data_IF_940167756910
#
_entry.id   IF_940167756910
#
_cell.length_a   1.000
_cell.length_b   1.000
_cell.length_c   1.000
_cell.angle_alpha   90.00
_cell.angle_beta   90.00
_cell.angle_gamma   90.00
#
_symmetry.space_group_name_H-M   'P 1'
#
loop_
_entity.id
_entity.type
_entity.pdbx_description
1 polymer ?
#
# COMPACT_ATOMS: atom_id res chain seq x y z
N UNK A 1 2.95 27.17 -58.72
CA UNK A 1 0.95 27.07 -58.67
C UNK A 1 0.86 25.54 -59.09
N UNK A 2 0.84 24.25 -57.90
CA UNK A 2 -0.22 23.40 -57.25
C UNK A 2 0.07 23.34 -56.42
N UNK A 3 -1.18 23.05 -55.63
CA UNK A 3 -1.71 22.83 -54.31
C UNK A 3 -1.84 21.54 -53.61
N UNK A 4 -2.34 21.24 -52.37
CA UNK A 4 -3.03 20.30 -51.64
C UNK A 4 -3.21 19.02 -52.07
N UNK A 5 -2.61 18.58 -50.86
CA UNK A 5 -3.55 17.75 -50.14
C UNK A 5 -3.41 17.05 -48.81
N UNK A 6 -3.53 17.63 -47.58
CA UNK A 6 -3.74 17.10 -46.42
C UNK A 6 -4.38 16.86 -45.99
N UNK A 7 -5.14 15.27 -45.93
CA UNK A 7 -5.52 14.39 -45.47
C UNK A 7 -5.48 14.53 -43.63
N UNK A 8 -6.01 15.15 -43.34
CA UNK A 8 -6.49 14.64 -41.45
C UNK A 8 -7.33 13.72 -41.12
N UNK A 9 -7.19 12.28 -40.57
CA UNK A 9 -8.28 11.77 -40.75
C UNK A 9 -8.45 11.85 -38.97
N UNK A 10 -9.82 12.39 -38.25
CA UNK A 10 -10.42 12.80 -37.34
C UNK A 10 -10.98 10.66 -37.01
N UNK A 11 -11.18 9.77 -36.39
CA UNK A 11 -11.28 8.85 -36.15
C UNK A 11 -12.03 9.40 -34.39
N UNK A 12 -13.06 10.48 -34.33
CA UNK A 12 -13.94 9.98 -33.15
C UNK A 12 -14.65 8.42 -33.24
N UNK A 13 -14.63 7.77 -32.09
CA UNK A 13 -15.37 6.61 -31.93
C UNK A 13 -14.98 6.82 -30.19
N UNK A 14 -16.15 7.20 -29.22
CA UNK A 14 -17.57 6.57 -29.03
C UNK A 14 -17.91 5.90 -28.05
N UNK A 15 -18.09 6.47 -26.97
CA UNK A 15 -18.78 5.61 -25.67
C UNK A 15 -19.98 5.10 -26.05
N UNK A 16 -20.10 3.65 -25.62
CA UNK A 16 -21.01 3.08 -25.19
C UNK A 16 -21.40 2.77 -24.22
N UNK A 17 -22.03 3.06 -23.47
CA UNK A 17 -22.86 1.95 -22.33
C UNK A 17 -23.60 0.43 -22.83
N UNK A 18 -23.30 -0.40 -21.95
CA UNK A 18 -24.39 -1.48 -21.31
C UNK A 18 -24.16 -1.46 -19.71
N UNK A 19 -25.09 -1.44 -19.40
CA UNK A 19 -25.82 -2.10 -18.38
C UNK A 19 -25.80 -3.49 -18.45
N UNK A 20 -25.58 -4.47 -17.71
CA UNK A 20 -26.41 -5.65 -17.09
C UNK A 20 -26.64 -5.87 -15.64
N UNK A 21 -28.12 -5.32 -15.38
CA UNK A 21 -28.33 -6.22 -13.99
C UNK A 21 -28.73 -7.45 -14.22
N UNK A 22 -28.47 -8.28 -13.11
CA UNK A 22 -29.15 -9.96 -12.69
C UNK A 22 -29.54 -9.86 -11.40
N UNK A 23 -30.99 -9.77 -11.43
CA UNK A 23 -31.51 -10.02 -10.41
C UNK A 23 -31.42 -11.40 -10.37
N UNK A 24 -31.66 -12.54 -9.14
CA UNK A 24 -32.27 -13.84 -9.29
C UNK A 24 -32.70 -14.17 -8.08
N UNK A 25 -33.39 -14.30 -7.97
CA UNK A 25 -34.97 -14.05 -6.91
C UNK A 25 -34.82 -15.76 -6.79
N UNK A 26 -35.89 -16.44 -5.79
CA UNK A 26 -36.30 -18.01 -5.50
C UNK A 26 -34.86 -18.99 -4.72
N UNK A 27 -35.59 -19.47 -4.05
CA UNK A 27 -36.53 -19.90 -3.45
C UNK A 27 -36.51 -20.59 -1.58
N UNK A 28 -37.82 -20.28 -1.44
CA UNK A 28 -38.39 -21.42 -0.11
C UNK A 28 -37.31 -22.46 0.76
N UNK A 29 -37.45 -22.37 2.02
CA UNK A 29 -38.08 -23.48 2.56
C UNK A 29 -38.54 -23.30 3.70
N UNK A 30 -39.68 -23.44 4.26
CA UNK A 30 -40.53 -24.00 5.26
C UNK A 30 -39.80 -24.92 5.94
N UNK A 31 -40.19 -24.75 7.40
CA UNK A 31 -39.92 -26.21 8.12
C UNK A 31 -40.40 -25.87 9.61
N UNK A 32 -41.71 -26.36 9.52
CA UNK A 32 -43.11 -26.15 10.84
C UNK A 32 -42.90 -27.39 11.07
N UNK A 33 -43.14 -27.94 12.02
CA UNK A 33 -43.30 -29.57 12.90
C UNK A 33 -42.94 -29.64 14.22
N UNK A 34 -43.56 -29.96 15.32
CA UNK A 34 -44.50 -29.94 15.51
C UNK A 34 -45.06 -30.35 17.35
N UNK A 35 -46.44 -29.31 17.71
CA UNK A 35 -46.52 -29.97 19.12
C UNK A 35 -47.48 -31.72 19.71
N UNK A 36 -47.37 -31.37 20.94
CA UNK A 36 -48.23 -32.28 21.58
C UNK A 36 -47.27 -33.69 22.18
N UNK A 37 -48.02 -34.54 23.05
CA UNK A 37 -49.19 -34.29 24.13
C UNK A 37 -48.93 -33.98 25.64
N UNK A 38 -49.18 -33.93 26.18
CA UNK A 38 -49.48 -33.59 28.14
C UNK A 38 -50.12 -35.07 28.44
N UNK A 39 -49.72 -35.96 29.33
CA UNK A 39 -50.50 -36.64 30.30
C UNK A 39 -49.80 -37.10 31.60
N UNK A 40 -50.61 -37.57 32.59
CA UNK A 40 -50.36 -37.21 33.85
C UNK A 40 -49.42 -37.99 34.95
N UNK A 41 -49.54 -37.39 36.19
CA UNK A 41 -49.47 -37.98 37.79
C UNK A 41 -49.06 -39.13 37.34
N UNK A 42 -48.07 -38.95 38.36
CA UNK A 42 -47.38 -40.37 39.40
C UNK A 42 -46.44 -39.69 40.36
N UNK A 43 -47.30 -39.40 41.25
CA UNK A 43 -46.95 -39.35 42.58
C UNK A 43 -46.04 -40.11 43.44
N UNK A 44 -45.13 -40.08 43.41
CA UNK A 44 -43.74 -40.87 44.38
C UNK A 44 -43.42 -39.78 45.46
N UNK A 45 -43.15 -40.29 46.59
CA UNK A 45 -43.13 -39.99 48.03
C UNK A 45 -41.92 -39.42 47.81
N UNK A 46 -41.53 -38.48 48.12
CA UNK A 46 -40.16 -37.43 48.23
C UNK A 46 -39.54 -37.73 49.18
N UNK A 47 -37.83 -38.87 49.10
CA UNK A 47 -37.00 -39.15 50.11
C UNK A 47 -36.65 -37.39 50.68
N UNK A 48 -36.06 -36.85 51.70
CA UNK A 48 -34.85 -35.72 51.31
C UNK A 48 -33.63 -36.07 50.58
N UNK A 49 -33.74 -35.37 49.81
CA UNK A 49 -32.39 -35.12 49.05
C UNK A 49 -31.81 -34.50 50.14
N UNK A 50 -30.32 -34.90 50.22
CA UNK A 50 -29.19 -34.47 51.11
C UNK A 50 -28.84 -33.22 50.02
N UNK A 51 -28.71 -32.15 50.77
CA UNK A 51 -28.22 -30.98 50.03
C UNK A 51 -27.04 -31.01 49.16
N UNK A 52 -26.66 -30.58 48.29
CA UNK A 52 -26.14 -30.38 47.10
C UNK A 52 -24.74 -30.30 47.60
N UNK A 53 -23.49 -30.58 47.65
CA UNK A 53 -22.29 -30.18 47.85
C UNK A 53 -22.28 -29.06 47.22
N UNK A 54 -21.89 -27.97 47.42
CA UNK A 54 -21.23 -26.37 46.80
C UNK A 54 -20.19 -27.87 45.51
N UNK A 55 -20.33 -27.11 44.72
CA UNK A 55 -19.48 -27.28 43.27
C UNK A 55 -18.35 -26.20 43.91
N UNK A 56 -17.15 -26.95 43.99
CA UNK A 56 -15.77 -26.19 44.29
C UNK A 56 -15.72 -24.81 43.02
N UNK A 57 -15.38 -23.78 43.37
CA UNK A 57 -15.71 -22.62 43.01
C UNK A 57 -14.89 -22.95 41.90
N UNK A 58 -14.67 -22.49 40.44
CA UNK A 58 -13.48 -23.06 39.98
C UNK A 58 -12.31 -22.35 40.03
N UNK A 59 -11.31 -22.63 40.07
CA UNK A 59 -10.16 -21.93 40.37
C UNK A 59 -9.62 -20.94 39.47
N UNK A 60 -9.54 -19.42 39.49
CA UNK A 60 -9.88 -18.35 38.73
C UNK A 60 -8.33 -18.77 37.87
N UNK A 61 -8.77 -19.04 36.25
CA UNK A 61 -7.72 -19.06 35.54
C UNK A 61 -6.77 -17.93 35.53
N UNK A 62 -5.56 -18.05 35.40
CA UNK A 62 -4.82 -16.99 36.02
C UNK A 62 -4.84 -16.37 34.13
N UNK A 63 -4.99 -15.17 34.75
CA UNK A 63 -5.23 -14.10 33.32
C UNK A 63 -3.63 -14.57 32.27
N UNK A 64 -3.83 -14.66 31.21
CA UNK A 64 -2.97 -14.50 29.85
C UNK A 64 -1.62 -13.25 30.12
N UNK A 65 -0.40 -13.62 30.90
CA UNK A 65 0.56 -12.55 30.82
C UNK A 65 0.80 -11.85 29.48
N UNK A 66 0.50 -10.90 29.68
CA UNK A 66 0.42 -9.45 28.68
C UNK A 66 1.76 -9.72 28.24
N UNK A 67 2.30 -9.48 26.80
CA UNK A 67 3.77 -9.29 26.30
C UNK A 67 4.07 -7.34 26.27
N UNK A 68 5.45 -7.28 26.47
CA UNK A 68 6.08 -6.27 26.15
C UNK A 68 5.53 -5.52 25.18
N UNK A 69 5.43 -4.41 24.81
CA UNK A 69 4.93 -4.10 23.55
C UNK A 69 6.09 -3.86 22.51
N UNK A 70 7.49 -3.93 22.51
CA UNK A 70 8.21 -3.65 21.98
C UNK A 70 8.74 -5.17 21.49
N UNK A 71 8.06 -6.07 22.30
CA UNK A 71 8.11 -7.30 21.14
C UNK A 71 6.80 -7.66 20.69
N UNK A 72 5.92 -7.24 21.26
CA UNK A 72 4.72 -6.81 20.20
C UNK A 72 4.82 -5.91 18.81
N UNK A 73 5.58 -5.12 19.10
CA UNK A 73 6.35 -4.25 18.10
C UNK A 73 7.70 -4.63 17.02
N UNK A 74 8.26 -5.92 17.25
CA UNK A 74 9.46 -6.08 16.39
C UNK A 74 9.61 -6.40 15.05
N UNK A 75 8.61 -6.35 14.38
CA UNK A 75 8.29 -6.30 12.78
C UNK A 75 7.49 -5.66 12.33
N UNK A 76 7.35 -4.05 12.41
CA UNK A 76 6.16 -2.87 12.03
C UNK A 76 6.51 -2.74 10.66
N UNK A 77 7.17 -3.24 9.63
CA UNK A 77 7.04 -3.14 8.11
C UNK A 77 6.10 -4.11 7.71
N UNK A 78 5.92 -5.24 8.36
CA UNK A 78 4.83 -6.36 8.15
C UNK A 78 3.62 -6.17 8.26
N UNK A 79 3.38 -4.75 9.17
CA UNK A 79 2.03 -4.92 9.68
C UNK A 79 1.60 -3.79 8.82
N UNK A 80 1.95 -3.51 7.64
CA UNK A 80 1.31 -2.26 6.42
C UNK A 80 -0.04 -2.97 5.94
N UNK A 81 -0.88 -1.93 6.21
CA UNK A 81 -2.34 -2.12 5.53
C UNK A 81 -2.14 -2.87 4.39
N UNK A 82 -2.96 -3.23 4.12
CA UNK A 82 -2.97 -4.15 2.59
C UNK A 82 -3.46 -2.80 1.65
N UNK A 83 -2.28 -3.09 0.57
CA UNK A 83 -2.18 -1.87 -0.89
C UNK A 83 -3.66 -2.14 -1.27
N UNK A 84 -4.59 -1.40 -1.03
CA UNK A 84 -5.43 -0.97 -2.24
C UNK A 84 -5.58 -1.10 -3.69
N UNK A 85 -4.42 -0.96 -4.64
CA UNK A 85 -3.75 -0.57 -5.51
C UNK A 85 -3.72 0.56 -6.13
N UNK A 86 -4.38 1.53 -5.07
CA UNK A 86 -4.27 3.22 -5.29
C UNK A 86 -3.47 4.01 -4.25
N UNK A 87 -1.93 3.65 -4.30
CA UNK A 87 -0.79 4.05 -3.49
C UNK A 87 -0.15 5.04 -3.97
N UNK A 88 -1.20 6.16 -5.09
CA UNK A 88 -0.35 6.89 -6.30
C UNK A 88 -0.77 8.42 -5.77
N UNK A 89 -0.23 9.35 -6.22
CA UNK A 89 -0.50 10.74 -6.09
C UNK A 89 -1.36 10.77 -7.17
N UNK A 90 -2.64 11.77 -7.03
CA UNK A 90 -3.42 11.45 -8.57
C UNK A 90 -3.36 12.59 -9.74
N UNK A 91 -2.05 12.96 -9.66
CA UNK A 91 -1.12 13.80 -10.38
C UNK A 91 -0.41 13.12 -10.87
N UNK A 92 0.47 13.06 -12.39
CA UNK A 92 1.85 12.95 -13.03
C UNK A 92 2.85 13.88 -12.32
N UNK A 93 4.15 13.25 -12.73
CA UNK A 93 5.06 14.42 -12.40
C UNK A 93 5.15 15.37 -13.83
N UNK A 94 5.51 16.65 -13.16
CA UNK A 94 5.66 17.50 -14.04
C UNK A 94 7.03 17.99 -14.28
N UNK A 95 6.63 18.64 -15.53
CA UNK A 95 8.44 19.12 -16.33
C UNK A 95 9.16 18.00 -16.74
N UNK A 96 9.45 18.42 -17.91
CA UNK A 96 10.54 17.59 -19.13
C UNK A 96 12.07 17.46 -18.26
N UNK A 97 12.93 16.58 -17.89
CA UNK A 97 13.89 16.15 -17.93
C UNK A 97 14.29 16.12 -16.06
N UNK A 98 14.79 14.61 -15.95
CA UNK A 98 15.70 14.53 -15.04
C UNK A 98 15.18 13.41 -13.96
N UNK A 99 16.32 12.56 -13.42
CA UNK A 99 15.24 11.76 -12.13
C UNK A 99 15.57 12.62 -10.61
N UNK A 100 15.37 13.89 -10.82
CA UNK A 100 15.26 14.44 -9.47
C UNK A 100 13.94 14.54 -9.17
N UNK A 101 12.99 14.98 -10.02
CA UNK A 101 11.70 14.98 -10.10
C UNK A 101 10.80 13.85 -10.00
N UNK A 102 11.39 13.06 -10.99
CA UNK A 102 10.89 11.28 -10.40
C UNK A 102 11.00 10.88 -8.99
N UNK A 103 12.30 11.23 -8.22
CA UNK A 103 12.87 10.91 -6.99
C UNK A 103 11.46 11.37 -5.91
N UNK A 104 11.05 12.87 -6.40
CA UNK A 104 10.48 14.09 -5.66
C UNK A 104 9.30 13.40 -5.11
N UNK A 105 8.76 12.84 -6.01
CA UNK A 105 7.30 12.17 -6.26
C UNK A 105 7.41 10.51 -5.68
N UNK A 106 8.00 9.76 -6.20
CA UNK A 106 8.45 8.21 -5.78
C UNK A 106 8.71 8.45 -4.00
N UNK A 107 9.81 9.73 -3.32
CA UNK A 107 9.77 9.64 -2.41
C UNK A 107 8.14 10.26 -1.44
N UNK A 108 7.47 11.02 -1.76
CA UNK A 108 6.32 11.32 -1.40
C UNK A 108 5.28 10.45 -1.48
N UNK A 109 5.34 9.34 -2.39
CA UNK A 109 4.24 8.62 -2.23
C UNK A 109 5.10 7.43 -1.26
N UNK A 110 6.13 7.14 -1.30
CA UNK A 110 6.87 6.02 -0.24
C UNK A 110 6.37 6.55 1.11
N UNK A 111 6.58 7.81 1.38
CA UNK A 111 5.99 8.05 2.49
C UNK A 111 4.49 8.09 3.09
N UNK A 112 3.98 8.21 2.20
CA UNK A 112 2.55 8.14 2.33
C UNK A 112 1.68 6.53 2.21
N UNK A 113 2.98 5.82 1.97
CA UNK A 113 2.16 4.32 1.32
C UNK A 113 3.09 3.56 2.67
N UNK A 114 3.66 4.03 3.28
CA UNK A 114 3.91 3.30 4.87
C UNK A 114 3.73 4.15 5.36
N UNK A 115 3.79 5.36 6.17
CA UNK A 115 2.91 6.30 6.96
C UNK A 115 1.72 6.34 7.30
N UNK A 116 0.58 6.93 6.18
CA UNK A 116 -0.27 7.19 6.61
C UNK A 116 -1.33 5.94 6.35
N UNK A 117 -2.42 6.13 7.10
CA UNK A 117 -3.46 5.54 7.33
C UNK A 117 -4.53 5.77 6.70
N UNK A 118 -5.33 5.78 5.42
CA UNK A 118 -6.76 6.50 5.25
C UNK A 118 -7.95 5.68 5.99
N UNK A 119 -9.00 6.32 6.52
CA UNK A 119 -9.94 6.00 7.37
C UNK A 119 -10.83 6.96 6.52
N UNK A 120 -12.13 6.62 6.42
CA UNK A 120 -12.94 6.51 5.24
C UNK A 120 -14.20 6.34 6.10
N UNK A 121 -14.52 6.02 7.21
CA UNK A 121 -15.23 6.06 8.01
C UNK A 121 -16.08 7.19 8.50
N UNK A 122 -15.61 8.53 8.57
CA UNK A 122 -15.86 9.68 8.33
C UNK A 122 -15.65 10.77 7.57
N UNK A 123 -16.71 11.27 7.04
CA UNK A 123 -16.33 12.20 5.69
C UNK A 123 -14.97 13.21 5.70
N UNK A 124 -14.82 13.72 4.75
CA UNK A 124 -13.15 14.42 4.37
C UNK A 124 -14.02 15.98 4.52
N UNK A 125 -13.06 16.69 5.49
CA UNK A 125 -13.55 17.92 5.78
C UNK A 125 -12.64 18.69 4.68
N UNK A 126 -13.78 19.95 4.92
CA UNK A 126 -13.57 20.80 3.07
C UNK A 126 -12.61 21.47 3.72
N UNK A 127 -11.64 21.65 2.44
CA UNK A 127 -9.85 21.96 2.81
C UNK A 127 -9.99 23.48 2.55
N UNK A 128 -11.07 23.73 2.01
CA UNK A 128 -11.56 25.33 1.43
C UNK A 128 -11.12 26.12 3.23
N UNK A 129 -12.02 25.02 4.16
CA UNK A 129 -12.01 26.05 5.12
C UNK A 129 -10.79 25.70 6.10
N UNK A 130 -10.02 27.07 6.43
CA UNK A 130 -8.57 26.96 6.73
C UNK A 130 -8.61 26.22 8.39
N UNK A 131 -9.45 26.32 8.80
CA UNK A 131 -9.22 24.88 10.38
C UNK A 131 -8.86 23.46 9.57
N UNK A 132 -9.51 23.34 9.23
CA UNK A 132 -9.72 21.98 8.19
C UNK A 132 -8.34 21.91 7.58
N UNK A 133 -7.86 22.86 6.70
CA UNK A 133 -6.51 22.85 6.30
C UNK A 133 -5.68 22.34 6.83
N UNK A 134 -5.33 23.06 8.53
CA UNK A 134 -4.46 23.18 9.07
C UNK A 134 -4.22 21.88 9.74
N UNK A 135 -5.72 21.33 9.87
CA UNK A 135 -5.54 19.65 10.36
C UNK A 135 -4.91 18.75 9.37
N UNK A 136 -5.63 18.91 8.22
CA UNK A 136 -4.51 17.93 7.14
C UNK A 136 -3.42 18.30 6.76
N UNK A 137 -2.95 19.48 6.63
CA UNK A 137 -1.49 20.09 6.68
C UNK A 137 -0.59 19.03 7.95
N UNK A 138 -1.07 19.37 9.00
CA UNK A 138 -0.44 19.32 10.13
C UNK A 138 -0.31 17.70 10.39
N UNK A 139 -1.03 16.93 9.71
CA UNK A 139 -1.01 15.57 9.43
C UNK A 139 0.02 15.01 7.98
N UNK A 140 -0.24 15.50 6.63
CA UNK A 140 1.10 16.04 6.11
C UNK A 140 2.31 15.88 6.46
N UNK A 141 2.48 17.33 7.23
CA UNK A 141 3.92 17.07 7.77
C UNK A 141 4.48 16.08 8.83
N UNK A 142 3.84 16.00 9.30
CA UNK A 142 3.84 14.27 10.67
C UNK A 142 4.43 13.14 9.31
N UNK A 143 4.02 13.59 8.49
CA UNK A 143 4.18 11.92 7.45
C UNK A 143 5.94 12.23 6.82
N UNK A 144 5.61 13.33 6.61
CA UNK A 144 6.91 13.99 5.99
C UNK A 144 8.14 14.07 6.69
N UNK A 145 8.05 14.26 8.03
CA UNK A 145 8.64 14.55 9.19
C UNK A 145 8.78 13.11 9.40
N UNK A 146 8.87 12.11 9.05
CA UNK A 146 8.69 10.58 9.32
C UNK A 146 7.84 9.81 10.79
N UNK A 147 6.91 10.31 10.96
CA UNK A 147 6.15 10.00 12.05
C UNK A 147 4.54 9.53 11.15
N UNK A 148 3.65 8.26 11.61
CA UNK A 148 2.40 7.77 11.46
C UNK A 148 1.53 8.81 11.50
N UNK A 149 0.61 8.61 10.81
CA UNK A 149 -0.44 9.33 10.93
C UNK A 149 -1.91 8.62 10.01
N UNK A 150 -3.12 9.29 10.90
CA UNK A 150 -4.61 8.81 10.22
C UNK A 150 -5.21 9.93 9.72
N UNK A 151 -5.17 9.75 8.31
CA UNK A 151 -5.80 10.75 7.38
C UNK A 151 -7.24 10.38 7.47
N UNK A 152 -8.54 11.14 7.42
CA UNK A 152 -9.85 10.73 7.72
C UNK A 152 -10.06 11.37 6.48
N UNK A 153 -11.23 11.13 6.28
CA UNK A 153 -12.46 11.29 5.10
C UNK A 153 -12.10 10.52 3.26
N UNK A 154 -10.41 9.95 3.28
CA UNK A 154 -10.77 9.37 2.30
C UNK A 154 -9.70 8.00 2.68
N UNK A 155 -10.06 7.21 1.29
CA UNK A 155 -9.55 5.81 1.00
C UNK A 155 -8.61 5.31 1.11
N UNK A 156 -7.83 6.69 0.27
CA UNK A 156 -6.42 5.64 0.21
C UNK A 156 -5.68 7.44 -0.48
N UNK A 157 -4.16 7.67 -0.89
CA UNK A 157 -3.43 8.54 -1.14
C UNK A 157 -3.98 8.50 -2.93
N UNK A 158 -4.85 8.29 -3.57
CA UNK A 158 -4.85 9.11 -4.84
C UNK A 158 -5.84 9.63 -4.59
N UNK A 159 -7.18 9.78 -3.67
CA UNK A 159 -8.46 10.06 -3.31
C UNK A 159 -8.07 11.75 -2.69
N UNK A 160 -7.18 11.32 -1.69
CA UNK A 160 -6.61 12.10 -0.98
C UNK A 160 -5.60 13.07 -1.90
N UNK A 161 -4.92 13.21 -2.78
CA UNK A 161 -4.11 13.94 -3.50
C UNK A 161 -4.89 14.70 -4.91
N UNK A 162 -5.72 14.06 -4.53
CA UNK A 162 -7.44 14.58 -5.62
C UNK A 162 -7.79 15.70 -5.42
N UNK A 163 -7.78 16.15 -3.71
CA UNK A 163 -8.25 17.15 -3.33
C UNK A 163 -7.73 18.52 -3.66
N UNK A 164 -8.04 19.39 -4.44
CA UNK A 164 -7.39 20.72 -5.21
C UNK A 164 -6.31 21.30 -4.38
N UNK A 165 -6.50 21.87 -2.67
CA UNK A 165 -5.24 22.16 -2.23
C UNK A 165 -4.43 21.04 -1.57
N UNK A 166 -4.79 19.91 -1.17
CA UNK A 166 -4.05 18.85 -1.25
C UNK A 166 -3.26 18.66 -2.27
N UNK A 167 -3.60 18.91 -2.78
CA UNK A 167 -2.74 18.69 -4.58
C UNK A 167 -1.67 19.41 -4.80
N UNK A 168 -2.18 20.56 -4.87
CA UNK A 168 -1.41 21.45 -5.05
C UNK A 168 -0.06 21.91 -3.73
N UNK A 169 -0.25 21.78 -2.62
CA UNK A 169 0.39 21.02 -1.70
C UNK A 169 1.55 20.19 -2.03
N UNK A 170 1.00 19.00 -2.28
CA UNK A 170 2.04 17.90 -2.57
C UNK A 170 2.87 18.33 -3.48
N UNK A 171 2.16 18.82 -4.78
CA UNK A 171 3.09 19.03 -5.82
C UNK A 171 4.11 20.02 -5.61
N UNK A 172 4.20 20.85 -4.47
CA UNK A 172 5.19 21.67 -4.23
C UNK A 172 5.97 21.12 -3.52
N UNK A 173 5.68 20.24 -2.61
CA UNK A 173 6.75 19.30 -1.83
C UNK A 173 7.56 18.73 -2.62
N UNK A 174 7.26 18.13 -3.72
CA UNK A 174 7.46 16.89 -4.83
C UNK A 174 8.48 18.07 -5.62
N UNK A 175 8.15 19.01 -5.83
CA UNK A 175 8.89 20.08 -6.52
C UNK A 175 10.13 20.49 -6.01
N UNK A 176 10.26 20.94 -4.51
CA UNK A 176 11.19 21.09 -3.28
C UNK A 176 12.23 20.07 -3.41
N UNK A 177 11.71 18.41 -2.91
CA UNK A 177 12.17 17.24 -2.97
C UNK A 177 13.24 16.89 -4.14
N UNK A 178 13.28 17.47 -5.32
CA UNK A 178 14.01 17.09 -6.27
C UNK A 178 15.67 17.53 -6.80
N UNK A 179 15.84 18.58 -5.99
CA UNK A 179 16.91 18.90 -5.85
C UNK A 179 18.18 18.85 -5.32
N UNK A 180 18.42 17.66 -4.34
CA UNK A 180 19.38 16.71 -3.17
C UNK A 180 20.12 15.74 -3.58
N UNK A 181 20.24 15.83 -5.07
CA UNK A 181 20.59 14.58 -4.97
C UNK A 181 22.70 14.21 -5.41
N UNK A 182 22.81 13.24 -4.45
CA UNK A 182 23.93 12.55 -5.03
C UNK A 182 24.03 11.08 -5.31
N UNK A 183 24.37 10.42 -6.40
CA UNK A 183 24.32 8.93 -6.74
C UNK A 183 25.55 8.32 -5.45
N UNK A 184 24.97 7.91 -3.92
CA UNK A 184 26.15 7.28 -3.70
C UNK A 184 25.12 5.47 -3.86
N UNK A 185 25.57 4.44 -4.35
CA UNK A 185 25.46 3.51 -3.85
C UNK A 185 24.81 2.97 -2.85
N UNK A 186 23.52 2.11 -2.60
CA UNK A 186 23.35 1.60 -1.49
C UNK A 186 23.74 0.62 -0.71
N UNK A 187 24.05 0.58 0.21
CA UNK A 187 24.60 -1.31 1.00
C UNK A 187 23.54 -2.19 0.51
N UNK A 188 24.43 -3.17 -1.25
CA UNK A 188 23.96 -4.18 -1.67
C UNK A 188 24.62 -5.26 -0.55
N UNK A 189 23.40 -6.28 0.08
CA UNK A 189 23.76 -7.60 1.11
C UNK A 189 24.12 -8.85 0.18
N UNK A 190 23.11 -8.87 -0.96
CA UNK A 190 23.51 -9.74 -2.07
C UNK A 190 24.47 -9.76 -2.81
N UNK A 191 25.33 -10.57 -2.82
CA UNK A 191 26.80 -10.21 -3.52
C UNK A 191 27.09 -11.77 -4.31
N UNK A 192 26.38 -12.39 -4.44
CA UNK A 192 26.74 -13.79 -4.80
C UNK A 192 26.77 -14.03 -6.50
N UNK A 193 26.27 -13.06 -7.30
CA UNK A 193 26.24 -13.14 -8.69
C UNK A 193 27.65 -12.34 -9.44
N UNK A 194 28.08 -12.81 -10.29
CA UNK A 194 29.17 -11.64 -10.90
C UNK A 194 28.61 -10.24 -11.65
N UNK A 195 26.90 -11.02 -12.12
CA UNK A 195 26.69 -9.44 -12.59
C UNK A 195 25.76 -8.53 -11.54
N UNK A 196 26.20 -7.16 -11.25
CA UNK A 196 25.82 -6.62 -10.51
C UNK A 196 24.63 -6.25 -10.58
N UNK A 197 23.54 -5.83 -11.25
CA UNK A 197 22.71 -6.01 -11.83
C UNK A 197 21.43 -6.91 -11.04
N UNK A 198 22.08 -8.05 -10.95
CA UNK A 198 21.74 -9.22 -10.75
C UNK A 198 21.52 -9.11 -9.53
N UNK A 199 22.69 -8.65 -8.34
CA UNK A 199 22.79 -8.80 -7.63
C UNK A 199 21.91 -7.74 -6.91
N UNK A 200 21.71 -6.34 -7.53
CA UNK A 200 20.94 -5.30 -7.18
C UNK A 200 19.33 -5.87 -7.59
N UNK A 201 18.68 -6.83 -8.55
CA UNK A 201 17.47 -7.36 -8.46
C UNK A 201 17.17 -8.49 -7.34
N UNK A 202 18.15 -9.15 -6.77
CA UNK A 202 18.02 -10.35 -5.66
C UNK A 202 17.58 -9.08 -4.48
N UNK A 203 18.83 -8.21 -4.50
CA UNK A 203 18.86 -7.50 -3.44
C UNK A 203 17.20 -6.78 -3.27
N UNK A 204 16.45 -5.84 -3.95
CA UNK A 204 15.07 -5.68 -4.21
C UNK A 204 14.48 -6.57 -3.59
N UNK A 205 14.49 -7.77 -4.53
CA UNK A 205 13.39 -9.24 -4.38
C UNK A 205 13.16 -9.06 -2.59
N UNK A 206 14.69 -9.02 -2.29
CA UNK A 206 14.95 -9.42 -0.49
C UNK A 206 14.47 -8.44 0.60
N UNK A 207 14.26 -7.20 -0.17
CA UNK A 207 13.77 -6.07 0.65
C UNK A 207 12.23 -6.07 0.56
N UNK A 208 11.81 -6.02 -0.85
CA UNK A 208 10.37 -5.62 -1.17
C UNK A 208 9.64 -7.07 0.45
N UNK A 209 10.30 -8.81 0.11
CA UNK A 209 9.53 -9.56 0.83
C UNK A 209 10.00 -9.05 2.55
N UNK A 210 10.87 -8.29 2.74
CA UNK A 210 11.00 -7.71 4.58
C UNK A 210 9.70 -6.56 4.41
N UNK A 211 9.01 -6.44 3.41
CA UNK A 211 7.57 -5.09 3.79
C UNK A 211 8.29 -3.85 3.05
N UNK A 212 9.38 -3.44 2.81
CA UNK A 212 10.32 -2.39 2.17
C UNK A 212 9.48 -2.04 1.16
N UNK A 213 9.42 -0.61 0.67
CA UNK A 213 9.23 0.25 -0.69
C UNK A 213 10.83 0.40 -1.50
N UNK A 214 11.17 -0.15 -1.67
CA UNK A 214 12.91 0.57 -2.07
C UNK A 214 12.48 1.24 -3.35
N UNK A 215 13.10 2.16 -3.43
CA UNK A 215 12.93 3.08 -4.65
C UNK A 215 14.23 2.97 -5.49
N UNK A 216 14.11 2.59 -6.69
CA UNK A 216 15.26 2.19 -7.69
C UNK A 216 15.39 3.66 -8.88
N UNK A 217 16.48 3.89 -9.27
CA UNK A 217 16.65 5.02 -10.39
C UNK A 217 17.25 4.21 -12.14
N UNK A 218 16.67 3.94 -12.73
CA UNK A 218 16.56 3.19 -14.00
C UNK A 218 16.85 3.78 -14.90
N UNK A 219 17.73 3.60 -16.49
CA UNK A 219 17.90 4.24 -17.52
C UNK A 219 17.68 3.26 -18.49
N UNK A 220 17.13 3.27 -19.63
CA UNK A 220 16.66 2.16 -20.74
C UNK A 220 16.77 3.27 -22.38
N UNK A 221 16.54 2.65 -22.98
CA UNK A 221 16.93 3.49 -24.45
C UNK A 221 15.44 4.07 -24.72
N UNK A 222 14.05 3.38 -24.45
CA UNK A 222 12.71 3.69 -24.24
C UNK A 222 12.08 4.49 -23.10
N UNK A 223 12.87 3.81 -21.92
CA UNK A 223 12.58 4.44 -20.57
C UNK A 223 12.83 6.06 -20.40
N UNK A 224 14.22 6.07 -20.79
CA UNK A 224 15.03 7.14 -20.09
C UNK A 224 15.04 6.81 -19.10
N UNK A 225 15.51 8.46 -18.49
CA UNK A 225 16.28 7.98 -16.87
C UNK A 225 14.79 8.82 -15.98
N UNK A 226 14.71 7.71 -15.30
CA UNK A 226 13.22 8.08 -14.41
C UNK A 226 13.31 7.08 -13.11
N UNK A 227 12.62 6.80 -12.21
CA UNK A 227 12.69 6.14 -10.73
C UNK A 227 10.88 5.37 -10.62
N UNK A 228 11.74 4.57 -9.89
CA UNK A 228 10.63 3.79 -9.64
C UNK A 228 10.04 2.94 -7.78
N UNK A 229 9.41 2.99 -7.91
CA UNK A 229 9.06 2.19 -6.31
C UNK A 229 8.68 1.10 -6.98
N UNK A 230 9.50 -0.19 -6.25
CA UNK A 230 9.45 -1.75 -5.90
C UNK A 230 8.10 -1.83 -4.63
N UNK A 231 7.17 -2.68 -5.23
CA UNK A 231 6.43 -3.11 -4.14
C UNK A 231 5.78 -4.42 -4.00
N UNK A 232 6.11 -4.91 -5.12
CA UNK A 232 5.78 -6.82 -5.09
C UNK A 232 6.58 -7.75 -5.53
N UNK A 233 7.07 -8.34 -5.27
CA UNK A 233 7.76 -10.22 -5.64
C UNK A 233 6.28 -11.22 -6.52
N UNK A 234 6.71 -10.97 -7.71
CA UNK A 234 5.30 -11.93 -8.48
C UNK A 234 6.17 -13.23 -9.10
N UNK A 235 5.62 -14.69 -9.51
CA UNK A 235 6.41 -15.57 -9.81
C UNK A 235 5.38 -16.10 -11.38
N UNK A 236 6.12 -15.41 -12.05
CA UNK A 236 5.43 -16.59 -13.31
C UNK A 236 5.91 -17.75 -13.53
N UNK A 237 5.33 -18.56 -14.48
CA UNK A 237 5.83 -20.21 -14.32
C UNK A 237 7.77 -19.95 -14.81
N UNK A 238 7.84 -19.02 -15.20
CA UNK A 238 9.21 -19.46 -15.66
C UNK A 238 10.78 -18.19 -14.68
N UNK A 239 10.20 -17.43 -14.43
CA UNK A 239 10.95 -16.73 -13.56
C UNK A 239 10.53 -15.89 -12.50
N UNK A 240 10.81 -15.18 -11.40
CA UNK A 240 10.29 -14.49 -10.84
C UNK A 240 10.64 -12.67 -11.24
N UNK A 241 9.21 -12.07 -11.13
CA UNK A 241 9.54 -10.51 -11.45
C UNK A 241 9.00 -9.55 -10.29
N UNK A 242 9.04 -8.40 -10.32
CA UNK A 242 9.24 -7.48 -9.64
C UNK A 242 8.32 -6.22 -10.14
N UNK A 243 7.10 -5.94 -9.25
CA UNK A 243 6.09 -5.04 -9.48
C UNK A 243 6.72 -3.67 -9.57
N UNK A 244 6.67 -2.79 -9.99
CA UNK A 244 6.78 -1.57 -10.18
C UNK A 244 6.42 -0.51 -10.31
N UNK A 245 5.68 0.38 -9.58
CA UNK A 245 5.04 1.65 -9.73
C UNK A 245 6.09 2.82 -10.02
N UNK A 246 5.43 3.63 -11.26
CA UNK A 246 6.11 4.66 -12.24
C UNK A 246 5.33 5.90 -11.06
N UNK A 247 5.74 6.76 -10.68
CA UNK A 247 4.90 7.83 -9.83
C UNK A 247 4.90 9.12 -11.24
N UNK A 248 5.37 8.71 -12.46
CA UNK A 248 4.90 9.49 -13.72
C UNK A 248 3.93 9.28 -14.24
N UNK A 249 3.29 7.93 -14.05
CA UNK A 249 2.43 7.40 -14.39
C UNK A 249 1.33 7.25 -13.73
N UNK A 250 -0.02 8.09 -13.57
CA UNK A 250 -1.15 8.10 -13.02
C UNK A 250 -2.00 6.98 -13.38
N UNK A 251 -2.03 5.73 -13.46
CA UNK A 251 -3.34 4.49 -13.41
C UNK A 251 -4.36 5.30 -13.62
N UNK A 252 -5.70 5.08 -13.86
CA UNK A 252 -7.08 5.07 -13.77
C UNK A 252 -8.05 3.88 -13.19
N UNK A 253 -7.22 2.93 -13.16
CA UNK A 253 -7.48 1.67 -12.20
C UNK A 253 -6.22 1.44 -11.92
N UNK A 254 -6.35 0.63 -10.46
CA UNK A 254 -5.85 -0.88 -9.83
C UNK A 254 -5.37 -1.66 -10.40
N UNK A 255 -3.89 -1.97 -10.99
CA UNK A 255 -3.61 -3.14 -11.26
C UNK A 255 -2.51 -3.99 -10.45
N UNK A 256 -2.85 -5.58 -10.36
CA UNK A 256 -2.31 -6.19 -9.22
C UNK A 256 -0.35 -5.73 -9.56
N UNK A 257 -0.22 -5.67 -10.76
CA UNK A 257 1.52 -5.24 -11.32
C UNK A 257 1.52 -4.38 -12.26
N UNK A 258 1.65 -3.29 -12.15
CA UNK A 258 1.62 -2.00 -12.96
C UNK A 258 2.53 -2.59 -13.83
N UNK A 259 3.88 -2.15 -13.52
CA UNK A 259 5.05 -2.51 -14.39
C UNK A 259 5.54 -3.74 -13.82
N UNK A 260 6.31 -3.90 -14.97
CA UNK A 260 7.66 -5.15 -14.28
C UNK A 260 9.01 -4.84 -14.83
N UNK A 261 9.68 -5.49 -13.78
CA UNK A 261 11.17 -5.76 -13.42
C UNK A 261 11.60 -6.77 -13.55
N UNK A 262 12.12 -7.39 -14.68
CA UNK A 262 12.99 -8.69 -14.82
C UNK A 262 14.35 -8.96 -14.98
N UNK A 263 15.27 -10.03 -14.89
CA UNK A 263 16.10 -10.74 -15.25
C UNK A 263 16.44 -11.91 -16.59
N UNK A 264 16.38 -11.56 -17.51
CA UNK A 264 16.32 -12.09 -19.06
C UNK A 264 17.83 -12.05 -19.79
N UNK A 265 18.29 -12.81 -20.10
CA UNK A 265 19.40 -13.02 -21.17
C UNK A 265 20.91 -12.39 -20.33
N UNK A 266 21.15 -12.22 -19.38
CA UNK A 266 21.54 -11.34 -18.25
C UNK A 266 21.97 -10.33 -18.51
N UNK A 267 20.82 -9.78 -18.39
CA UNK A 267 20.10 -8.29 -18.49
C UNK A 267 18.69 -7.97 -17.79
N UNK A 268 18.44 -7.12 -17.06
CA UNK A 268 17.39 -6.23 -16.99
C UNK A 268 16.73 -5.73 -17.44
N UNK A 269 15.07 -6.02 -17.43
CA UNK A 269 14.14 -5.56 -18.44
C UNK A 269 13.11 -5.04 -17.49
N UNK A 270 12.80 -3.87 -18.23
CA UNK A 270 11.71 -2.52 -17.53
C UNK A 270 10.53 -2.74 -18.53
N UNK A 271 9.02 -3.22 -18.39
CA UNK A 271 8.30 -3.16 -18.88
C UNK A 271 6.96 -2.64 -18.32
N UNK A 272 6.59 -1.49 -18.69
CA UNK A 272 5.24 -0.71 -18.55
C UNK A 272 4.26 -1.31 -19.20
N UNK A 273 2.84 -1.44 -18.51
CA UNK A 273 1.64 -1.85 -18.99
C UNK A 273 1.66 -1.66 -20.59
N UNK A 274 1.27 -0.71 -20.84
CA UNK A 274 1.74 0.11 -22.44
C UNK A 274 2.52 0.33 -23.22
N UNK A 275 3.98 -0.68 -23.13
CA UNK A 275 5.05 -0.56 -23.90
C UNK A 275 5.79 -2.16 -24.20
N UNK A 276 6.39 -2.00 -24.84
CA UNK A 276 7.35 -3.19 -25.04
C UNK A 276 8.24 -2.80 -24.44
N UNK A 277 9.08 -4.59 -23.60
CA UNK A 277 10.15 -4.39 -22.54
C UNK A 277 11.60 -3.42 -22.84
N UNK A 278 11.74 -2.86 -22.50
CA UNK A 278 13.32 -1.85 -22.23
C UNK A 278 14.33 -2.52 -21.43
N UNK A 279 15.21 -2.82 -22.24
CA UNK A 279 16.44 -2.92 -21.32
C UNK A 279 17.28 -1.82 -20.75
N UNK A 280 17.73 -2.13 -19.25
CA UNK A 280 18.40 -0.98 -18.26
C UNK A 280 19.90 -0.56 -18.41
N UNK A 281 20.05 -0.30 -19.14
CA UNK A 281 21.73 0.57 -18.75
C UNK A 281 21.85 0.80 -17.52
N UNK A 282 20.89 1.46 -16.37
CA UNK A 282 21.21 1.67 -15.47
C UNK A 282 20.51 1.17 -14.73
N UNK A 283 20.83 0.78 -13.49
CA UNK A 283 19.41 0.46 -12.38
C UNK A 283 20.46 -0.01 -11.28
N UNK A 284 19.70 1.03 -10.46
CA UNK A 284 20.52 0.63 -8.81
C UNK A 284 19.23 1.59 -8.05
N UNK A 285 19.54 1.01 -6.52
CA UNK A 285 19.08 1.53 -5.56
C UNK A 285 20.01 2.76 -4.99
N UNK A 286 19.60 4.11 -4.67
CA UNK A 286 20.01 4.46 -3.41
C UNK A 286 20.60 4.77 -2.30
N UNK A 287 21.37 5.14 -1.99
CA UNK A 287 22.18 5.15 -0.71
C UNK A 287 21.77 5.51 0.58
N UNK A 288 20.69 6.59 0.06
CA UNK A 288 20.05 7.11 1.50
C UNK A 288 18.34 6.22 1.66
N UNK A 289 18.15 5.03 0.58
CA UNK A 289 17.07 4.31 1.22
C UNK A 289 17.15 3.70 2.24
N UNK A 290 18.63 3.12 2.87
CA UNK A 290 18.83 2.15 3.83
C UNK A 290 18.10 3.53 5.48
N UNK A 291 18.52 4.63 5.07
CA UNK A 291 18.66 5.23 6.21
C UNK A 291 17.13 5.70 6.62
N UNK A 292 16.63 5.52 5.35
CA UNK A 292 14.81 6.01 5.16
C UNK A 292 14.24 4.81 5.96
N UNK A 293 14.44 3.58 5.29
CA UNK A 293 13.84 2.45 5.90
C UNK A 293 14.04 2.26 7.14
N UNK A 294 15.01 2.87 8.05
CA UNK A 294 15.22 2.44 9.53
C UNK A 294 14.28 3.85 9.99
N UNK A 295 13.88 5.04 9.27
CA UNK A 295 13.05 6.08 10.06
C UNK A 295 11.59 5.63 9.53
N UNK A 296 11.40 4.53 8.81
CA UNK A 296 9.61 4.15 8.56
C UNK A 296 10.02 3.17 9.69
N UNK A 297 10.52 2.18 9.85
CA UNK A 297 10.85 1.40 10.96
C UNK A 297 10.35 1.47 12.27
N UNK A 298 11.03 2.78 12.66
CA UNK A 298 11.27 3.96 14.28
C UNK A 298 9.54 4.72 14.47
N UNK A 299 9.19 4.82 12.82
CA UNK A 299 8.11 5.64 13.14
C UNK A 299 6.61 4.26 13.80
N UNK A 300 6.66 3.16 12.43
CA UNK A 300 5.68 2.51 12.66
C UNK A 300 6.09 1.67 14.17
N UNK A 301 7.05 1.02 14.36
CA UNK A 301 6.76 0.79 15.93
C UNK A 301 6.23 1.48 17.00
N UNK A 302 6.74 3.36 16.58
CA UNK A 302 6.28 3.62 17.83
C UNK A 302 4.67 3.96 17.51
N UNK A 303 4.12 3.80 16.44
CA UNK A 303 2.78 3.86 16.47
C UNK A 303 2.27 2.60 17.12
N UNK A 304 2.84 0.86 16.24
CA UNK A 304 1.91 0.13 16.99
C UNK A 304 2.29 0.42 18.71
N UNK A 305 3.33 0.49 19.09
CA UNK A 305 3.43 0.29 20.87
C UNK A 305 2.40 1.45 21.14
N UNK A 306 2.20 2.90 20.44
CA UNK A 306 1.01 3.91 20.75
C UNK A 306 -0.23 2.92 21.49
N UNK A 307 -0.59 2.35 19.99
CA UNK A 307 -2.30 1.98 19.83
C UNK A 307 -2.02 0.56 20.08
N UNK A 308 -1.30 -0.10 20.70
CA UNK A 308 -0.62 -1.42 21.44
C UNK A 308 -1.25 -0.95 23.02
N UNK A 309 -1.14 -0.15 23.59
CA UNK A 309 -1.51 0.55 24.97
C UNK A 309 -2.41 1.05 25.04
N UNK A 310 -2.79 1.79 23.68
CA UNK A 310 -4.33 2.47 24.40
C UNK A 310 -4.97 1.01 23.94
N UNK A 311 -5.16 -0.03 23.25
CA UNK A 311 -5.86 -1.02 23.40
C UNK A 311 -5.83 -2.00 24.23
N UNK A 312 -4.49 -1.54 25.30
CA UNK A 312 -4.44 -2.78 26.54
C UNK A 312 -4.01 -4.49 25.73
N UNK A 313 -3.13 -4.24 24.73
CA UNK A 313 -2.55 -5.64 23.65
C UNK A 313 -1.49 -6.25 24.51
N UNK A 314 -0.80 -4.88 25.29
CA UNK A 314 0.67 -4.96 25.95
C UNK A 314 1.07 -4.43 27.04
N UNK A 315 1.69 -4.46 27.93
CA UNK A 315 2.13 -3.93 28.87
C UNK A 315 2.93 -2.56 28.54
#
# INVERSE_FOLDING_TARGET
MKGILLLISLSLIGCDQLNNKRDNKDDNRDGSTVEAPQNPDNETPNLPTPAPIPEPIPEPTPEPVKPSCEVLCTNPLKQLPESNGFDYLSFPNFGYRGIGRCRGHALVMQRFSLLAKFDNSVSACDTSNEFCWLKIKSKIDRILSYQAATINGYSDLFEFSSDKRVRAYLWSIVAGTSHRYRAVDAKISVRRFENPHMNIFFELKKRVELGQLPYVGVVGAQTGSHALIVYSVENSRLRPYLCARDPNIVLGVAENCDHKIYFEDNRIYYQRYDRSPDALSFFRITSDEDQRVLRYKTALKARCMQTSREQRLCK
#
